data_IF_026314389336
#
_entry.id   IF_026314389336
#
_cell.length_a   1.000
_cell.length_b   1.000
_cell.length_c   1.000
_cell.angle_alpha   90.00
_cell.angle_beta   90.00
_cell.angle_gamma   90.00
#
_symmetry.space_group_name_H-M   'P 1'
#
loop_
_entity.id
_entity.type
_entity.pdbx_description
1 polymer ?
#
# COMPACT_ATOMS: atom_id res chain seq x y z
N UNK A 1 0.31 8.06 20.34
CA UNK A 1 0.18 6.61 20.37
C UNK A 1 0.38 6.23 18.76
N UNK A 2 1.25 5.29 18.97
CA UNK A 2 1.54 4.64 16.94
C UNK A 2 1.32 3.76 16.82
N UNK A 3 0.75 2.64 15.73
CA UNK A 3 0.70 1.12 15.81
C UNK A 3 1.20 0.82 14.69
N UNK A 4 2.04 -0.29 14.81
CA UNK A 4 3.12 -0.80 13.79
C UNK A 4 2.07 -2.19 13.26
N UNK A 5 2.19 -2.56 12.18
CA UNK A 5 1.21 -3.09 11.18
C UNK A 5 -0.15 -2.93 10.57
N UNK A 6 -0.82 -3.92 9.91
CA UNK A 6 -0.48 -5.16 9.83
C UNK A 6 0.01 -5.58 8.66
N UNK A 7 -0.16 -7.01 8.44
CA UNK A 7 0.62 -7.25 7.28
C UNK A 7 -0.73 -7.44 5.67
N UNK A 8 -1.84 -7.82 6.82
CA UNK A 8 -2.85 -8.16 5.56
C UNK A 8 -3.47 -6.42 5.55
N UNK A 9 -3.82 -6.79 4.43
CA UNK A 9 -4.66 -4.81 3.58
C UNK A 9 -6.08 -4.80 4.17
N UNK A 10 -6.91 -5.77 4.34
CA UNK A 10 -7.97 -5.59 4.66
C UNK A 10 -7.81 -5.78 6.67
N UNK A 11 -7.49 -5.82 7.08
CA UNK A 11 -6.57 -5.56 8.57
C UNK A 11 -6.22 -4.03 8.32
N UNK A 12 -5.26 -3.96 7.57
CA UNK A 12 -4.80 -2.54 7.15
C UNK A 12 -6.05 -1.57 7.30
N UNK A 13 -6.89 -1.78 6.46
CA UNK A 13 -7.87 -0.90 6.18
C UNK A 13 -8.72 -0.83 6.96
N UNK A 14 -9.28 -1.92 7.68
CA UNK A 14 -9.96 -1.89 8.74
C UNK A 14 -9.72 -0.59 10.36
N UNK A 15 -8.29 -1.00 10.37
CA UNK A 15 -7.78 -0.17 11.93
C UNK A 15 -7.03 0.91 11.52
N UNK A 16 -7.10 1.69 9.74
CA UNK A 16 -7.12 2.60 9.37
C UNK A 16 -8.06 3.33 9.95
N UNK A 17 -9.24 2.76 9.55
CA UNK A 17 -10.64 3.86 9.70
C UNK A 17 -10.99 3.91 11.07
N UNK A 18 -10.50 2.84 12.17
CA UNK A 18 -10.57 3.28 13.40
C UNK A 18 -9.74 3.93 13.71
N UNK A 19 -8.47 3.68 13.99
CA UNK A 19 -7.47 4.34 14.40
C UNK A 19 -7.49 6.20 13.67
N UNK A 20 -7.67 6.35 12.61
CA UNK A 20 -7.68 7.67 11.53
C UNK A 20 -8.96 8.34 12.27
N UNK A 21 -10.18 7.56 12.14
CA UNK A 21 -11.72 8.53 12.26
C UNK A 21 -11.52 8.45 14.40
N UNK A 22 -11.41 7.53 15.31
CA UNK A 22 -11.35 7.75 16.11
C UNK A 22 -10.71 8.00 17.18
N UNK A 23 -9.40 7.79 17.34
CA UNK A 23 -8.17 7.60 17.92
C UNK A 23 -7.25 8.71 17.72
N UNK A 24 -7.25 9.36 16.32
CA UNK A 24 -6.06 10.22 15.63
C UNK A 24 -4.53 9.58 15.66
N UNK A 25 -4.96 8.22 15.59
CA UNK A 25 -3.26 7.48 15.74
C UNK A 25 -2.88 7.07 14.57
N UNK A 26 -1.28 7.13 14.46
CA UNK A 26 -0.91 6.68 13.33
C UNK A 26 -0.48 5.91 13.39
N UNK A 27 -0.81 5.07 12.68
CA UNK A 27 -0.28 3.32 11.72
C UNK A 27 0.42 3.87 11.07
N UNK A 28 1.29 2.42 10.98
CA UNK A 28 2.45 2.27 9.82
C UNK A 28 2.74 0.89 9.53
N UNK A 29 2.45 0.69 8.35
CA UNK A 29 2.46 -0.86 7.74
C UNK A 29 4.02 -0.78 7.23
N UNK A 30 4.20 -2.47 7.55
CA UNK A 30 6.06 -2.30 6.70
C UNK A 30 5.59 -3.58 5.24
N UNK A 31 4.15 -3.77 5.13
CA UNK A 31 4.05 -4.87 4.15
C UNK A 31 2.52 -4.98 3.03
N UNK A 32 1.89 -3.63 3.51
CA UNK A 32 0.86 -3.29 2.74
C UNK A 32 1.24 -2.30 1.67
N UNK A 33 1.05 -3.00 0.65
CA UNK A 33 0.91 -2.42 -1.05
C UNK A 33 -0.17 -1.61 -1.71
N UNK A 34 -0.88 -1.72 -1.23
CA UNK A 34 -2.54 -1.40 -1.80
C UNK A 34 -2.20 -0.09 -2.13
N UNK A 35 -2.86 0.43 -3.25
CA UNK A 35 -2.80 1.93 -3.05
C UNK A 35 -4.11 2.33 -2.76
N UNK A 36 -4.92 1.72 -2.70
CA UNK A 36 -6.11 2.18 -1.66
C UNK A 36 -6.17 2.69 -0.36
N UNK A 37 -5.13 2.43 0.20
CA UNK A 37 -4.76 2.94 1.56
C UNK A 37 -3.95 4.18 1.35
N UNK A 38 -3.44 4.34 0.18
CA UNK A 38 -2.35 5.71 0.28
C UNK A 38 -2.90 7.10 -0.12
N UNK A 39 -4.79 6.88 0.14
CA UNK A 39 -5.64 7.88 -0.10
C UNK A 39 -5.08 8.70 0.80
N UNK A 40 -4.72 9.83 1.26
CA UNK A 40 -4.18 10.82 2.43
C UNK A 40 -6.01 11.45 3.11
N UNK A 41 -6.67 11.69 1.85
CA UNK A 41 -8.03 12.17 2.12
C UNK A 41 -8.65 11.31 3.27
N UNK A 42 -8.46 10.11 2.90
CA UNK A 42 -9.54 9.45 3.61
C UNK A 42 -8.93 8.02 4.72
N UNK A 43 -7.62 8.16 4.90
CA UNK A 43 -7.13 8.03 5.57
C UNK A 43 -5.70 8.32 5.96
N UNK A 44 -5.89 9.71 6.25
CA UNK A 44 -4.42 10.75 7.06
C UNK A 44 -3.39 10.39 8.03
N UNK A 45 -3.96 9.16 8.63
CA UNK A 45 -3.19 8.48 9.47
C UNK A 45 -2.53 7.79 9.18
N UNK A 46 -2.42 6.93 7.82
CA UNK A 46 -1.74 5.58 7.71
C UNK A 46 -1.05 5.97 6.35
N UNK A 47 0.14 5.47 6.89
CA UNK A 47 1.60 5.44 6.68
C UNK A 47 2.12 4.23 6.15
N UNK A 48 2.80 4.00 5.19
CA UNK A 48 3.84 2.47 4.41
C UNK A 48 5.26 2.84 4.19
N UNK A 49 5.87 1.80 4.87
CA UNK A 49 7.52 2.20 4.45
C UNK A 49 7.94 1.41 3.12
N UNK A 50 6.98 0.47 2.55
CA UNK A 50 6.98 0.24 1.22
C UNK A 50 6.23 0.83 0.09
N UNK A 51 6.65 0.79 -1.29
CA UNK A 51 6.26 1.33 -2.04
C UNK A 51 4.72 0.72 -2.64
N UNK A 52 3.91 0.98 -3.17
CA UNK A 52 2.57 0.86 -3.56
C UNK A 52 2.88 0.40 -5.05
N UNK A 53 1.67 -0.30 -5.22
CA UNK A 53 1.65 -1.14 -6.20
C UNK A 53 2.21 -0.86 -7.45
N UNK A 54 1.35 0.39 -7.93
CA UNK A 54 1.67 1.37 -8.97
C UNK A 54 3.43 1.66 -9.50
N UNK A 55 4.15 1.89 -8.41
CA UNK A 55 5.39 2.18 -8.21
C UNK A 55 6.06 0.52 -9.02
N UNK A 56 5.53 -0.51 -8.29
CA UNK A 56 6.07 -2.18 -8.64
C UNK A 56 5.46 -2.26 -9.90
N UNK A 57 4.27 -1.68 -10.81
CA UNK A 57 3.86 -2.06 -11.83
C UNK A 57 4.64 -1.23 -13.12
N UNK A 58 5.35 -0.14 -12.85
CA UNK A 58 6.10 0.80 -13.22
C UNK A 58 7.30 -0.14 -13.66
N UNK A 59 7.57 -0.47 -12.84
CA UNK A 59 9.04 -1.14 -12.29
C UNK A 59 9.62 -2.46 -13.55
N UNK A 60 8.34 -3.39 -12.89
CA UNK A 60 7.93 -4.61 -13.93
C UNK A 60 8.00 -4.20 -15.75
N UNK A 61 7.17 -3.05 -16.12
CA UNK A 61 6.73 -2.93 -17.25
C UNK A 61 8.36 -2.24 -18.07
N UNK A 62 9.55 -1.31 -16.74
CA UNK A 62 10.95 -1.44 -17.40
C UNK A 62 11.35 -2.77 -17.83
N UNK A 63 11.06 -3.31 -16.88
CA UNK A 63 12.15 -4.64 -17.06
C UNK A 63 11.71 -5.54 -18.37
N UNK A 64 10.25 -5.73 -18.44
CA UNK A 64 9.76 -6.21 -19.68
C UNK A 64 10.11 -5.35 -21.15
N UNK A 65 10.43 -4.31 -21.15
CA UNK A 65 11.39 -3.30 -22.30
C UNK A 65 12.33 -3.45 -22.20
N UNK A 66 12.68 -4.22 -20.96
CA UNK A 66 14.79 -4.35 -21.24
C UNK A 66 15.14 -5.72 -21.76
N UNK A 67 13.98 -6.81 -21.72
CA UNK A 67 14.29 -7.81 -22.43
C UNK A 67 13.28 -8.00 -23.16
N UNK A 68 12.76 -7.14 -24.28
CA UNK A 68 11.98 -7.30 -25.34
C UNK A 68 10.87 -7.91 -25.22
N UNK A 69 10.41 -7.97 -24.39
CA UNK A 69 8.80 -9.68 -23.99
C UNK A 69 8.06 -8.24 -24.10
N UNK A 70 7.17 -8.40 -25.30
CA UNK A 70 5.86 -8.26 -26.08
C UNK A 70 4.28 -8.84 -25.72
N UNK A 71 4.55 -10.36 -24.60
CA UNK A 71 3.84 -11.20 -24.19
C UNK A 71 3.90 -11.32 -22.68
N UNK A 72 3.13 -11.37 -22.06
CA UNK A 72 2.75 -12.03 -20.33
C UNK A 72 1.37 -12.02 -20.48
N UNK A 73 1.35 -12.81 -19.61
CA UNK A 73 0.39 -13.05 -18.87
C UNK A 73 0.13 -12.94 -17.25
N UNK A 74 -1.46 -11.86 -17.23
CA UNK A 74 -1.59 -11.42 -15.81
C UNK A 74 -2.20 -12.02 -14.88
N UNK A 75 -1.88 -12.92 -13.71
CA UNK A 75 -3.34 -13.72 -12.87
C UNK A 75 -3.94 -12.65 -11.83
#
# INVERSE_FOLDING_TARGET
>A
MYSIGPYNPESAKMFAYIFGHYLSTIQISYSVTSVLLDNNKEYPYFHTTIPNDEYFNVVISKLLDNFDWKKVAII
#
